data_IF_109563800063
#
_entry.id   IF_109563800063
#
_cell.length_a   1.000
_cell.length_b   1.000
_cell.length_c   1.000
_cell.angle_alpha   90.00
_cell.angle_beta   90.00
_cell.angle_gamma   90.00
#
_symmetry.space_group_name_H-M   'P 1'
#
loop_
_entity.id
_entity.type
_entity.pdbx_description
1 polymer ?
#
# COMPACT_ATOMS: atom_id res chain seq x y z
N UNK A 1 -22.69 -1.87 -4.93
CA UNK A 1 -21.70 -2.58 -6.05
C UNK A 1 -21.14 -1.66 -6.78
N UNK A 2 -21.75 -0.94 -7.74
CA UNK A 2 -21.30 -0.44 -8.90
C UNK A 2 -20.13 0.44 -8.56
N UNK A 3 -19.75 1.16 -7.87
CA UNK A 3 -18.37 1.90 -7.14
C UNK A 3 -17.59 1.45 -6.89
N UNK A 4 -17.99 0.46 -5.86
CA UNK A 4 -16.21 -0.49 -5.59
C UNK A 4 -15.65 -1.15 -7.04
N UNK A 5 -16.80 -1.47 -7.66
CA UNK A 5 -15.94 -1.53 -9.01
C UNK A 5 -15.28 -1.11 -9.73
N UNK A 6 -15.83 0.21 -10.29
CA UNK A 6 -15.10 1.08 -10.89
C UNK A 6 -13.94 1.65 -10.27
N UNK A 7 -13.67 2.38 -8.97
CA UNK A 7 -12.89 2.58 -8.23
C UNK A 7 -11.66 1.04 -8.42
N UNK A 8 -11.86 0.06 -8.43
CA UNK A 8 -10.28 -1.34 -7.95
C UNK A 8 -9.96 -1.20 -9.58
N UNK A 9 -10.94 -1.16 -10.48
CA UNK A 9 -11.23 -1.49 -11.78
C UNK A 9 -10.87 -0.40 -13.11
N UNK A 10 -10.81 0.43 -12.95
CA UNK A 10 -11.04 1.94 -13.72
C UNK A 10 -10.88 3.20 -13.28
N UNK A 11 -10.50 3.43 -11.81
CA UNK A 11 -10.71 4.77 -11.34
C UNK A 11 -9.03 4.93 -11.24
N UNK A 12 -8.15 6.10 -12.08
CA UNK A 12 -7.12 6.84 -11.93
C UNK A 12 -6.91 7.39 -10.84
N UNK A 13 -5.68 6.85 -10.03
CA UNK A 13 -5.58 7.56 -8.68
C UNK A 13 -4.49 8.47 -8.85
N UNK A 14 -3.75 8.43 -9.90
CA UNK A 14 -2.48 8.92 -9.63
C UNK A 14 -2.39 10.47 -9.69
N UNK A 15 -3.62 11.36 -9.96
CA UNK A 15 -3.11 12.88 -9.61
C UNK A 15 -3.66 13.05 -7.83
N UNK A 16 -4.71 12.03 -7.20
CA UNK A 16 -4.99 12.50 -6.08
C UNK A 16 -3.59 11.66 -5.14
N UNK A 17 -2.82 10.60 -5.79
CA UNK A 17 -1.64 10.21 -5.39
C UNK A 17 -0.46 11.81 -5.02
N UNK A 18 -0.71 12.09 -6.27
CA UNK A 18 0.65 13.52 -6.52
C UNK A 18 -0.15 14.66 -5.29
N UNK A 19 -1.13 14.39 -5.20
CA UNK A 19 -1.30 15.97 -4.54
C UNK A 19 -1.26 15.23 -2.46
N UNK A 20 -1.62 14.32 -2.07
CA UNK A 20 -1.02 13.33 -1.16
C UNK A 20 0.58 13.47 -1.17
N UNK A 21 1.61 13.25 -2.25
CA UNK A 21 3.07 13.73 -2.14
C UNK A 21 3.26 15.03 -2.04
N UNK A 22 2.60 15.71 -2.45
CA UNK A 22 2.73 17.37 -2.62
C UNK A 22 2.70 17.74 -0.65
N UNK A 23 1.61 17.22 -0.40
CA UNK A 23 1.38 17.63 1.22
C UNK A 23 2.01 16.89 2.35
N UNK A 24 3.53 18.08 2.21
CA UNK A 24 4.50 17.14 2.98
C UNK A 24 4.44 17.42 4.31
N UNK A 25 3.77 16.55 4.93
CA UNK A 25 4.05 15.96 6.45
C UNK A 25 3.42 14.63 6.93
N UNK A 26 2.85 14.22 5.96
CA UNK A 26 2.18 12.73 6.28
C UNK A 26 2.83 11.32 6.39
N UNK A 27 3.35 10.86 7.32
CA UNK A 27 4.24 9.73 7.16
C UNK A 27 3.73 9.01 6.39
N UNK A 28 4.03 7.91 5.38
CA UNK A 28 3.05 7.10 4.84
C UNK A 28 4.07 5.41 5.26
N UNK A 29 3.05 4.11 4.99
CA UNK A 29 4.02 2.83 5.30
C UNK A 29 2.34 2.79 3.79
N UNK A 30 3.47 1.38 3.54
CA UNK A 30 2.78 0.19 2.38
C UNK A 30 3.13 -1.19 2.71
N UNK A 31 2.52 -2.01 3.02
CA UNK A 31 2.64 -3.42 3.45
C UNK A 31 1.87 -3.96 2.33
N UNK A 32 2.73 -4.93 1.42
CA UNK A 32 2.65 -5.77 0.36
C UNK A 32 3.08 -6.93 0.76
N UNK A 33 2.03 -8.12 -0.11
CA UNK A 33 2.44 -9.24 -0.11
C UNK A 33 3.02 -9.59 -1.67
N UNK A 34 4.60 -10.25 -1.97
CA UNK A 34 5.02 -10.05 -2.70
C UNK A 34 4.45 -11.57 -3.81
N UNK A 35 3.19 -12.63 -2.81
CA UNK A 35 2.44 -12.93 -3.78
C UNK A 35 1.22 -13.00 -4.07
N UNK A 36 0.74 -11.77 -3.99
CA UNK A 36 -0.78 -10.94 -4.45
C UNK A 36 -0.58 -11.32 -6.02
N UNK A 37 -1.83 -12.60 -6.01
CA UNK A 37 -2.16 -12.42 -7.53
C UNK A 37 -3.23 -11.56 -8.08
N UNK A 38 -4.31 -11.11 -6.57
CA UNK A 38 -4.89 -9.99 -6.63
C UNK A 38 -4.44 -8.54 -7.16
N UNK A 39 -3.77 -8.07 -6.87
CA UNK A 39 -2.95 -7.23 -6.81
C UNK A 39 -1.39 -7.12 -7.52
N UNK A 40 -1.25 -6.81 -8.43
CA UNK A 40 0.65 -7.53 -8.77
C UNK A 40 1.78 -5.88 -8.44
N UNK A 41 2.70 -6.53 -7.42
CA UNK A 41 3.51 -5.26 -6.86
C UNK A 41 3.87 -4.53 -7.85
N UNK A 42 4.31 -4.24 -9.21
CA UNK A 42 4.60 -3.77 -10.05
C UNK A 42 3.53 -2.64 -10.53
N UNK A 43 2.73 -3.05 -10.68
CA UNK A 43 1.01 -1.82 -10.82
C UNK A 43 0.67 -1.55 -10.24
N UNK A 44 1.27 -1.70 -8.24
CA UNK A 44 0.48 -0.58 -7.31
C UNK A 44 1.70 -0.37 -6.33
N UNK A 45 2.60 -1.04 -5.91
CA UNK A 45 3.49 -0.56 -4.86
C UNK A 45 4.37 -0.10 -5.32
N UNK A 46 4.98 -0.35 -6.64
CA UNK A 46 6.32 0.33 -7.31
C UNK A 46 5.41 1.33 -7.89
N UNK A 47 4.31 1.65 -8.47
CA UNK A 47 3.68 2.32 -8.97
C UNK A 47 3.77 3.82 -7.45
N UNK A 48 2.65 3.00 -6.54
CA UNK A 48 3.04 4.40 -5.65
C UNK A 48 4.39 4.97 -5.10
N UNK A 49 5.83 3.90 -5.06
CA UNK A 49 6.84 4.55 -4.35
C UNK A 49 7.48 5.54 -5.68
N UNK A 50 7.24 4.93 -6.74
CA UNK A 50 7.77 6.27 -7.89
C UNK A 50 6.95 7.48 -7.62
N UNK A 51 5.91 7.85 -7.11
CA UNK A 51 4.79 9.19 -7.11
C UNK A 51 5.11 9.77 -5.94
N UNK A 52 5.55 8.66 -4.94
CA UNK A 52 5.97 9.18 -3.13
C UNK A 52 6.85 8.09 -2.70
N UNK A 53 8.08 8.77 -3.40
CA UNK A 53 9.18 8.18 -2.61
C UNK A 53 9.70 7.80 -1.59
N UNK A 54 9.23 8.76 -0.42
CA UNK A 54 9.16 8.79 1.08
C UNK A 54 8.67 7.75 1.60
N UNK A 55 7.93 6.97 1.34
CA UNK A 55 6.41 5.61 1.71
C UNK A 55 7.45 4.70 2.13
N UNK A 56 7.60 4.73 3.21
CA UNK A 56 8.19 2.98 3.70
C UNK A 56 7.34 1.64 3.21
N UNK A 57 8.14 0.95 2.39
CA UNK A 57 7.47 -0.29 1.99
C UNK A 57 7.94 -1.29 2.30
N UNK A 58 7.31 -2.17 2.94
CA UNK A 58 7.72 -3.49 3.54
C UNK A 58 6.97 -4.61 2.74
N UNK A 59 7.79 -5.80 2.12
CA UNK A 59 7.20 -6.71 1.07
C UNK A 59 7.03 -7.33 1.92
N UNK A 60 6.11 -8.84 1.84
CA UNK A 60 5.95 -9.89 3.01
C UNK A 60 5.84 -10.84 2.06
N UNK A 61 7.32 -12.05 2.02
CA UNK A 61 7.77 -12.72 1.49
C UNK A 61 6.41 -14.15 1.43
N UNK A 62 6.24 -14.70 0.22
CA UNK A 62 4.72 -15.62 0.52
C UNK A 62 3.63 -15.12 0.14
N UNK A 63 3.64 -13.63 1.06
CA UNK A 63 1.67 -13.41 1.83
C UNK A 63 1.43 -12.91 0.14
N UNK A 64 -0.08 -13.21 0.52
CA UNK A 64 -1.08 -12.69 -1.03
C UNK A 64 -1.87 -11.70 -0.50
N UNK A 65 -2.92 -11.65 -1.19
CA UNK A 65 -3.41 -10.32 -0.97
C UNK A 65 -4.43 -10.34 0.86
N UNK A 66 -4.76 -11.40 1.25
CA UNK A 66 -5.26 -11.11 3.07
C UNK A 66 -3.94 -11.14 3.83
N UNK A 67 -3.24 -10.33 3.26
CA UNK A 67 -1.96 -10.31 4.35
C UNK A 67 -2.18 -10.60 5.82
N UNK A 68 -3.37 -9.22 5.87
CA UNK A 68 -3.72 -8.68 7.46
C UNK A 68 -4.37 -9.91 8.08
N UNK A 69 -5.11 -11.39 7.20
CA UNK A 69 -5.67 -12.36 7.61
C UNK A 69 -4.49 -13.40 7.97
N UNK A 70 -3.77 -13.53 7.20
CA UNK A 70 -2.50 -14.71 7.11
C UNK A 70 -1.46 -14.13 7.68
N UNK A 71 -0.87 -13.13 8.25
CA UNK A 71 0.93 -12.46 8.32
C UNK A 71 -0.09 -11.70 9.20
N UNK A 72 -1.48 -11.61 9.87
CA UNK A 72 -1.97 -10.35 10.94
C UNK A 72 -0.90 -10.15 12.25
N UNK A 73 -0.12 -11.00 12.63
CA UNK A 73 0.59 -10.42 13.72
C UNK A 73 1.68 -9.51 13.17
N UNK A 74 2.51 -9.79 12.21
CA UNK A 74 3.54 -8.91 11.28
C UNK A 74 3.11 -7.74 11.34
N UNK A 75 1.60 -7.56 10.19
CA UNK A 75 1.07 -6.83 10.02
C UNK A 75 0.94 -5.57 11.18
N UNK A 76 0.44 -6.41 12.30
CA UNK A 76 0.55 -5.11 13.56
C UNK A 76 1.51 -5.25 14.20
N UNK A 77 2.65 -5.79 14.16
CA UNK A 77 4.30 -5.06 14.59
C UNK A 77 4.45 -3.84 13.80
N UNK A 78 4.21 -4.37 12.39
CA UNK A 78 4.79 -2.88 11.99
C UNK A 78 4.02 -2.15 11.65
N UNK A 79 2.46 -1.86 11.82
CA UNK A 79 2.20 -0.78 12.39
C UNK A 79 2.16 -0.33 13.69
N UNK A 80 2.56 -0.97 14.70
CA UNK A 80 2.90 -0.91 15.76
C UNK A 80 4.24 0.46 15.65
N UNK A 81 4.60 -0.54 15.19
CA UNK A 81 6.23 0.38 14.90
C UNK A 81 6.18 1.79 14.28
N UNK A 82 5.23 1.41 12.96
CA UNK A 82 5.34 2.61 12.08
C UNK A 82 4.43 3.96 13.24
N UNK A 83 3.84 3.51 13.99
CA UNK A 83 3.08 4.90 14.54
C UNK A 83 3.49 5.49 15.85
N UNK A 84 4.48 4.24 16.25
CA UNK A 84 5.61 4.67 17.43
C UNK A 84 6.80 5.22 16.89
N UNK A 85 7.08 5.39 15.78
CA UNK A 85 8.02 5.97 15.31
C UNK A 85 7.86 7.38 14.34
N UNK A 86 6.57 7.51 14.48
CA UNK A 86 6.12 9.05 14.24
C UNK A 86 6.61 10.33 14.50
#
# INVERSE_FOLDING_TARGET
MERCIRIITSTDLTSESEKVSDESAIPLIVLHGDSDQGMPLEASTDIIKKIMPRTQVKIYKKAGHGLYLTHAGQVLQDLLKFVSEL
#
